data_IF_011467150022
#
_entry.id   IF_011467150022
#
_cell.length_a   1.000
_cell.length_b   1.000
_cell.length_c   1.000
_cell.angle_alpha   90.00
_cell.angle_beta   90.00
_cell.angle_gamma   90.00
#
_symmetry.space_group_name_H-M   'P 1'
#
loop_
_entity.id
_entity.type
_entity.pdbx_description
1 polymer ?
#
# COMPACT_ATOMS: atom_id res chain seq x y z
N UNK A 1 -2.30 8.81 -6.86
CA UNK A 1 -1.57 7.71 -6.68
C UNK A 1 -2.71 7.14 -5.69
N UNK A 2 -2.26 7.88 -4.33
CA UNK A 2 -3.36 7.14 -3.09
C UNK A 2 -4.73 6.49 -3.52
N UNK A 3 -5.44 7.67 -4.09
CA UNK A 3 -6.90 7.50 -4.17
C UNK A 3 -7.34 6.18 -4.95
N UNK A 4 -6.66 6.09 -6.36
CA UNK A 4 -6.87 4.98 -6.72
C UNK A 4 -6.37 3.61 -5.73
N UNK A 5 -5.61 3.40 -5.12
CA UNK A 5 -4.93 2.48 -4.38
C UNK A 5 -6.32 2.08 -2.98
N UNK A 6 -7.06 3.31 -2.51
CA UNK A 6 -8.12 3.45 -1.29
C UNK A 6 -8.79 2.30 -2.18
N UNK A 7 -9.34 2.93 -3.37
CA UNK A 7 -10.37 2.59 -4.38
C UNK A 7 -10.37 1.05 -4.69
N UNK A 8 -9.26 0.70 -5.39
CA UNK A 8 -8.98 -1.13 -5.45
C UNK A 8 -9.21 -1.47 -4.34
N UNK A 9 -8.33 -1.17 -3.16
CA UNK A 9 -8.82 -1.77 -1.98
C UNK A 9 -10.36 -1.87 -1.43
N UNK A 10 -11.39 -0.98 -1.30
CA UNK A 10 -12.21 -0.80 -1.24
C UNK A 10 -13.21 -1.56 -2.02
N UNK A 11 -12.81 -2.03 -3.45
CA UNK A 11 -13.75 -2.80 -4.14
C UNK A 11 -13.38 -4.04 -3.89
N UNK A 12 -12.30 -4.89 -3.62
CA UNK A 12 -11.81 -6.17 -2.84
C UNK A 12 -13.03 -6.04 -1.68
N UNK A 13 -12.38 -5.62 -0.36
CA UNK A 13 -13.29 -5.36 1.05
C UNK A 13 -14.59 -5.33 0.67
N UNK A 14 -15.12 -4.98 -0.36
CA UNK A 14 -16.66 -4.76 -0.35
C UNK A 14 -17.63 -6.17 -1.74
N UNK A 15 -16.28 -6.83 -1.99
CA UNK A 15 -17.36 -7.41 -2.84
C UNK A 15 -15.71 -9.04 -2.71
N UNK A 16 -17.15 -9.80 -1.52
CA UNK A 16 -16.37 -10.98 -0.73
C UNK A 16 -15.57 -12.11 -1.72
N UNK A 17 -16.47 -12.18 -2.92
CA UNK A 17 -16.44 -13.32 -3.81
C UNK A 17 -14.82 -13.16 -4.55
N UNK A 18 -14.54 -11.90 -5.18
CA UNK A 18 -13.21 -11.18 -5.48
C UNK A 18 -11.97 -11.37 -4.31
N UNK A 19 -12.51 -10.87 -3.02
CA UNK A 19 -11.47 -10.79 -2.27
C UNK A 19 -10.81 -12.13 -1.52
N UNK A 20 -12.06 -13.27 -1.86
CA UNK A 20 -11.60 -14.77 -1.84
C UNK A 20 -10.55 -15.12 -2.64
N UNK A 21 -10.36 -14.56 -3.77
CA UNK A 21 -9.62 -15.00 -4.99
C UNK A 21 -8.21 -14.17 -5.31
N UNK A 22 -8.09 -12.88 -4.28
CA UNK A 22 -7.43 -12.10 -4.71
C UNK A 22 -6.54 -12.80 -3.37
N UNK A 23 -7.31 -13.05 -1.92
CA UNK A 23 -6.34 -13.77 -0.71
C UNK A 23 -6.14 -15.20 -1.33
N UNK A 24 -6.53 -16.17 -1.73
CA UNK A 24 -5.82 -17.60 -2.85
C UNK A 24 -4.70 -17.39 -3.24
N UNK A 25 -4.50 -16.31 -4.29
CA UNK A 25 -3.50 -15.53 -5.22
C UNK A 25 -2.32 -14.50 -4.20
N UNK A 26 -2.69 -14.47 -3.36
CA UNK A 26 -1.94 -14.10 -2.31
C UNK A 26 -1.05 -14.97 -1.61
N UNK A 27 -1.43 -16.34 -1.21
CA UNK A 27 -1.21 -17.71 -0.58
C UNK A 27 -0.54 -17.97 -1.82
N UNK A 28 -0.86 -18.28 -2.76
CA UNK A 28 -0.19 -19.28 -4.33
C UNK A 28 0.96 -18.50 -4.25
N UNK A 29 0.99 -16.99 -4.75
CA UNK A 29 2.03 -15.92 -4.82
C UNK A 29 3.28 -15.69 -4.20
N UNK A 30 2.78 -15.31 -2.93
CA UNK A 30 3.58 -14.39 -1.57
C UNK A 30 4.10 -15.61 -0.76
N UNK A 31 3.43 -16.33 -0.75
CA UNK A 31 2.85 -17.79 0.60
C UNK A 31 1.83 -16.78 2.03
N UNK A 32 1.76 -15.93 2.17
CA UNK A 32 0.61 -15.75 3.00
C UNK A 32 -0.19 -14.41 2.55
N UNK A 33 -1.48 -14.19 3.01
CA UNK A 33 -2.44 -12.97 3.00
C UNK A 33 -1.90 -12.36 3.71
N UNK A 34 -2.21 -10.56 2.85
CA UNK A 34 -1.69 -9.39 2.96
C UNK A 34 -3.06 -8.83 3.30
N UNK A 35 -3.54 -8.12 4.39
CA UNK A 35 -4.28 -7.65 4.99
C UNK A 35 -3.76 -6.02 4.61
N UNK A 36 -4.71 -5.43 3.58
CA UNK A 36 -5.22 -4.07 3.50
C UNK A 36 -5.42 -3.34 4.19
N UNK A 37 -4.86 -2.24 4.63
CA UNK A 37 -4.84 -1.11 5.52
C UNK A 37 -5.27 0.22 5.05
N UNK A 38 -6.49 0.46 4.81
CA UNK A 38 -7.39 2.34 4.75
C UNK A 38 -6.33 2.84 5.67
N UNK A 39 -5.87 4.12 4.89
CA UNK A 39 -5.00 5.29 5.68
C UNK A 39 -6.20 5.89 6.00
N UNK A 40 -5.61 6.77 7.67
CA UNK A 40 -6.94 7.39 8.45
C UNK A 40 -5.85 8.65 8.00
N UNK A 41 -6.82 9.61 8.07
CA UNK A 41 -6.30 11.20 8.10
C UNK A 41 -5.52 11.58 8.75
N UNK A 42 -5.44 11.29 10.37
CA UNK A 42 -5.05 11.52 11.25
C UNK A 42 -3.80 10.98 11.89
N UNK A 43 -3.13 9.90 11.29
CA UNK A 43 -2.20 9.34 10.98
C UNK A 43 -1.54 8.82 9.97
N UNK A 44 -0.08 10.01 9.79
CA UNK A 44 0.42 9.93 9.00
C UNK A 44 1.30 8.86 7.91
N UNK A 45 1.58 8.17 9.16
CA UNK A 45 2.23 6.80 8.86
C UNK A 45 1.26 5.61 8.38
N UNK A 46 -0.07 5.92 8.39
CA UNK A 46 -1.31 4.98 7.80
C UNK A 46 -0.70 5.41 6.43
N UNK A 47 -0.97 6.13 5.82
CA UNK A 47 -0.90 5.92 4.16
C UNK A 47 0.76 5.24 3.45
N UNK A 48 1.74 5.35 4.53
CA UNK A 48 2.73 4.30 3.79
C UNK A 48 2.40 2.77 3.97
N UNK A 49 2.18 2.91 5.09
CA UNK A 49 1.87 1.22 5.79
C UNK A 49 0.57 0.63 4.40
N UNK A 50 -0.61 1.29 4.15
CA UNK A 50 -1.42 1.42 2.93
C UNK A 50 -1.16 0.82 1.80
N UNK A 51 0.18 1.71 1.03
CA UNK A 51 0.95 1.85 -0.28
C UNK A 51 2.01 0.61 -0.13
N UNK A 52 2.81 0.29 1.08
CA UNK A 52 3.44 -0.84 1.22
C UNK A 52 2.48 -2.20 1.61
N UNK A 53 1.46 -2.68 2.25
CA UNK A 53 0.43 -3.30 1.72
C UNK A 53 0.03 -3.78 0.51
N UNK A 54 0.03 -2.62 -0.14
CA UNK A 54 -0.62 -2.61 -1.41
C UNK A 54 0.29 -3.35 -2.31
N UNK A 55 1.75 -2.82 -2.44
CA UNK A 55 2.79 -2.69 -3.39
C UNK A 55 3.24 -4.35 -3.23
N UNK A 56 3.46 -5.15 -1.61
CA UNK A 56 3.83 -6.12 -1.43
C UNK A 56 2.41 -7.22 -1.76
N UNK A 57 1.41 -6.57 -2.35
CA UNK A 57 0.41 -7.96 -3.06
C UNK A 57 0.06 -7.59 -4.20
N UNK A 58 1.44 -6.63 -4.91
CA UNK A 58 1.56 -6.65 -6.58
C UNK A 58 1.55 -7.57 -7.43
N UNK A 59 2.04 -8.96 -7.14
CA UNK A 59 1.96 -9.86 -7.77
C UNK A 59 0.82 -10.94 -8.35
N UNK A 60 0.01 -10.61 -6.78
CA UNK A 60 -1.34 -11.02 -6.84
C UNK A 60 -2.06 -10.55 -7.45
N UNK A 61 -2.33 -8.86 -7.05
CA UNK A 61 -3.12 -8.36 -7.98
C UNK A 61 -2.81 -8.33 -9.47
N UNK A 62 -1.93 -8.60 -9.47
CA UNK A 62 -1.64 -8.21 -11.04
C UNK A 62 -2.25 -9.55 -11.91
N UNK A 63 -2.26 -10.58 -10.67
CA UNK A 63 -2.65 -11.92 -11.52
C UNK A 63 -4.20 -11.90 -11.10
N UNK A 64 -4.67 -11.50 -10.61
CA UNK A 64 -6.67 -11.32 -10.36
C UNK A 64 -7.22 -10.86 -11.36
N UNK A 65 -6.76 -9.77 -12.06
CA UNK A 65 -7.66 -9.21 -13.04
C UNK A 65 -7.91 -10.34 -14.29
N UNK A 66 -7.08 -11.69 -13.91
CA UNK A 66 -7.08 -12.89 -15.23
C UNK A 66 -7.90 -13.60 -14.54
N UNK A 67 -8.55 -13.63 -13.23
CA UNK A 67 -9.85 -14.40 -12.80
C UNK A 67 -11.32 -13.82 -12.74
N UNK A 68 -11.73 -14.78 -13.73
CA UNK A 68 -13.01 -14.66 -14.20
C UNK A 68 -13.74 -13.90 -13.34
N UNK A 69 -14.00 -14.04 -11.77
CA UNK A 69 -15.07 -13.64 -10.86
C UNK A 69 -14.29 -12.01 -10.85
N UNK A 70 -13.41 -11.66 -11.06
CA UNK A 70 -12.93 -10.24 -10.87
C UNK A 70 -12.88 -9.22 -12.42
N UNK A 71 -12.10 -10.41 -13.42
CA UNK A 71 -12.88 -9.63 -15.01
C UNK A 71 -14.01 -9.31 -15.28
N UNK A 72 -14.80 -9.66 -14.57
CA UNK A 72 -16.44 -9.52 -15.05
C UNK A 72 -17.16 -8.35 -14.37
N UNK A 73 -16.33 -8.34 -12.88
CA UNK A 73 -17.41 -7.33 -12.02
C UNK A 73 -16.00 -5.86 -11.49
N UNK A 74 -14.88 -6.21 -11.86
CA UNK A 74 -14.07 -4.77 -11.74
C UNK A 74 -13.79 -3.83 -12.50
N UNK A 75 -14.22 -2.49 -12.19
CA UNK A 75 -14.53 -0.95 -13.15
C UNK A 75 -12.63 -1.19 -13.79
N UNK A 76 -12.74 -0.79 -15.25
CA UNK A 76 -12.15 -0.79 -16.32
C UNK A 76 -11.07 -0.15 -15.96
N UNK A 77 -11.52 1.37 -15.09
CA UNK A 77 -10.50 1.92 -14.74
C UNK A 77 -9.49 1.88 -13.76
N UNK A 78 -9.76 0.97 -12.82
CA UNK A 78 -8.99 0.16 -11.58
C UNK A 78 -8.26 -0.87 -12.26
N UNK A 79 -8.91 -1.68 -13.33
CA UNK A 79 -8.25 -2.71 -14.43
C UNK A 79 -7.00 -2.53 -14.48
N UNK A 80 -6.88 -1.35 -15.63
CA UNK A 80 -5.84 -0.71 -15.94
C UNK A 80 -4.85 -0.61 -15.59
N UNK A 81 -4.93 0.04 -13.88
CA UNK A 81 -4.29 0.68 -13.28
C UNK A 81 -3.51 -0.73 -12.40
N UNK A 82 -4.27 -1.76 -12.39
CA UNK A 82 -3.41 -3.44 -12.34
C UNK A 82 -2.29 -3.89 -13.07
N UNK A 83 -2.70 -4.16 -14.46
CA UNK A 83 -1.91 -4.16 -15.61
C UNK A 83 -0.62 -4.08 -15.98
N UNK A 84 -0.60 -2.42 -15.14
CA UNK A 84 1.18 -1.86 -15.23
C UNK A 84 0.61 -1.17 -17.11
N UNK A 85 -0.44 0.13 -17.16
CA UNK A 85 -0.25 0.29 -18.25
C UNK A 85 0.31 1.83 -18.21
N UNK A 86 0.94 2.62 -16.94
CA UNK A 86 1.06 3.91 -16.70
C UNK A 86 2.17 4.29 -15.59
N UNK A 87 2.92 2.93 -15.38
CA UNK A 87 4.14 3.55 -14.34
C UNK A 87 3.18 3.85 -12.90
N UNK A 88 2.10 3.14 -12.45
CA UNK A 88 1.08 3.12 -11.65
C UNK A 88 2.09 2.34 -10.48
N UNK A 89 2.45 1.19 -10.58
CA UNK A 89 3.46 0.49 -9.16
C UNK A 89 4.95 1.26 -8.89
N UNK A 90 5.60 1.95 -10.26
CA UNK A 90 6.74 3.04 -10.13
C UNK A 90 6.33 3.87 -9.21
N UNK A 91 5.31 4.57 -9.23
CA UNK A 91 5.02 5.85 -8.85
C UNK A 91 4.45 5.34 -7.34
N UNK A 92 4.14 4.24 -6.85
CA UNK A 92 3.64 3.27 -5.65
C UNK A 92 5.09 3.20 -4.57
N UNK A 93 5.71 2.48 -5.43
CA UNK A 93 7.62 2.52 -4.56
C UNK A 93 7.74 3.78 -4.76
N UNK A 94 8.23 4.62 -5.59
CA UNK A 94 8.68 5.60 -5.00
C UNK A 94 8.28 6.67 -4.16
N UNK A 95 7.04 6.81 -4.28
CA UNK A 95 6.22 7.16 -2.84
C UNK A 95 6.44 6.58 -1.67
N UNK A 96 6.71 5.23 -1.20
CA UNK A 96 6.81 4.50 -0.77
C UNK A 96 8.38 4.75 -0.03
N UNK A 97 9.32 4.55 -1.03
CA UNK A 97 10.56 4.80 -0.45
C UNK A 97 10.37 6.00 0.23
N UNK A 98 9.85 6.99 -0.90
CA UNK A 98 10.27 8.44 -0.07
C UNK A 98 8.95 8.86 1.75
N UNK A 99 8.59 7.89 1.55
CA UNK A 99 7.48 8.15 2.74
C UNK A 99 8.15 7.10 4.39
N UNK A 100 9.35 6.26 4.13
CA UNK A 100 9.87 5.13 4.79
C UNK A 100 10.11 6.05 5.95
N UNK A 101 11.47 6.98 5.66
CA UNK A 101 12.21 7.56 6.83
C UNK A 101 12.04 8.49 7.81
N UNK A 102 10.42 8.84 6.80
CA UNK A 102 9.85 9.64 7.35
C UNK A 102 8.68 9.17 8.59
N UNK A 103 8.24 7.84 8.30
CA UNK A 103 7.58 6.77 8.94
C UNK A 103 8.21 5.97 9.96
N UNK A 104 9.83 5.82 10.03
CA UNK A 104 10.25 5.20 11.07
C UNK A 104 10.81 6.43 11.72
N UNK A 105 10.85 7.89 11.82
CA UNK A 105 10.76 8.54 12.52
C UNK A 105 9.73 8.79 13.43
N UNK A 106 8.48 9.03 13.16
CA UNK A 106 7.32 9.33 13.22
C UNK A 106 7.40 8.33 14.24
N UNK A 107 7.31 6.81 14.23
CA UNK A 107 7.15 5.72 14.75
C UNK A 107 8.45 5.97 16.22
N UNK A 108 9.50 5.85 16.06
CA UNK A 108 10.49 6.20 16.98
C UNK A 108 9.84 7.74 17.78
N UNK A 109 9.34 8.54 17.79
CA UNK A 109 8.97 9.98 18.15
C UNK A 109 7.43 9.42 19.11
N UNK A 110 6.86 8.39 18.24
CA UNK A 110 5.64 7.84 18.99
C UNK A 110 5.63 6.98 20.22
N UNK A 111 6.86 5.96 20.54
CA UNK A 111 6.98 5.26 21.03
C UNK A 111 7.64 5.64 22.58
N UNK A 112 7.14 5.38 23.44
CA UNK A 112 7.27 5.50 25.20
C UNK A 112 8.62 5.61 25.12
N UNK A 113 9.80 6.23 24.53
CA UNK A 113 11.43 5.93 25.02
C UNK A 113 11.72 7.38 24.96
N UNK A 114 12.62 7.77 25.86
CA UNK A 114 12.71 9.19 25.86
C UNK A 114 13.77 9.66 24.31
N UNK A 115 13.28 10.35 23.65
CA UNK A 115 13.84 10.66 22.17
C UNK A 115 13.86 12.14 21.90
N UNK A 116 13.55 12.96 22.81
CA UNK A 116 13.23 14.15 22.75
C UNK A 116 14.84 14.92 22.26
N UNK A 117 16.06 14.60 22.92
CA UNK A 117 16.94 14.94 22.46
C UNK A 117 17.64 14.37 21.37
N UNK A 118 17.05 13.64 20.70
CA UNK A 118 17.23 13.08 19.15
C UNK A 118 16.30 13.73 17.68
N UNK A 119 15.48 14.58 18.51
CA UNK A 119 14.42 15.12 17.85
C UNK A 119 15.16 16.46 16.20
N UNK A 120 16.75 17.28 17.01
CA UNK A 120 17.49 18.14 16.29
C UNK A 120 18.42 17.13 15.33
N UNK A 121 18.65 16.15 15.68
CA UNK A 121 19.28 15.08 14.80
C UNK A 121 19.09 14.57 13.64
N UNK A 122 17.48 14.31 13.88
CA UNK A 122 16.52 13.70 12.80
C UNK A 122 15.83 14.68 11.65
N UNK A 123 15.58 15.92 12.12
CA UNK A 123 15.31 17.05 11.35
C UNK A 123 16.38 17.63 10.49
N UNK A 124 17.69 17.41 10.94
CA UNK A 124 18.64 18.34 10.18
C UNK A 124 19.66 17.70 9.12
N UNK A 125 19.70 15.74 9.31
CA UNK A 125 20.30 14.87 8.89
C UNK A 125 19.05 14.86 7.35
N UNK A 126 18.05 15.35 7.35
CA UNK A 126 16.77 14.95 6.19
C UNK A 126 17.02 16.49 5.22
N UNK A 127 17.57 17.29 5.81
CA UNK A 127 17.31 18.67 5.08
C UNK A 127 18.42 19.04 4.06
N UNK A 128 19.79 18.34 4.72
CA UNK A 128 20.95 18.86 3.69
C UNK A 128 21.26 17.41 2.59
N UNK A 129 20.59 16.18 2.08
CA UNK A 129 20.73 15.19 1.59
C UNK A 129 19.80 15.37 0.18
#
# INVERSE_FOLDING_TARGET
IITPVQEIIKFFKRHHIENACLERLQIEKIGKTIKFNLPVITRWGSHHICLQSFLASKKALQNVVFEECVRKSIPSSLNSKLIDTEGFWVDIEEICQLLEPFTKIIREFESNQPNLSLVYNRFIYKIKK
#
